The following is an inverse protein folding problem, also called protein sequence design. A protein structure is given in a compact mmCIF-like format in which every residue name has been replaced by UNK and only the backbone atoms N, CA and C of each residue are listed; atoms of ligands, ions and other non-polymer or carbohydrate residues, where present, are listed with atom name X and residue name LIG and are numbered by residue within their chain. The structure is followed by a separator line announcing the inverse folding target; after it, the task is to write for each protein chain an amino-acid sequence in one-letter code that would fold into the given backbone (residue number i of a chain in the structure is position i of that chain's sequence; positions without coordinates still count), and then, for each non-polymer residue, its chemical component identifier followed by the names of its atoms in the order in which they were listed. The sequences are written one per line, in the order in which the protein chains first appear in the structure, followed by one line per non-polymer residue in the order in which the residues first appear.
data_IF_623601948461
#
_entry.id   IF_623601948461
#
_cell.length_a   1.000
_cell.length_b   1.000
_cell.length_c   1.000
_cell.angle_alpha   90.00
_cell.angle_beta   90.00
_cell.angle_gamma   90.00
#
_symmetry.space_group_name_H-M   'P 1'
#
loop_
_entity.id
_entity.type
_entity.pdbx_description
1 polymer ?
#
# COMPACT_ATOMS: atom_id res chain seq x y z
N UNK A 1 -6.59 -21.09 -3.45
CA UNK A 1 -6.78 -20.34 -4.25
C UNK A 1 -6.01 -21.39 -5.43
N UNK A 2 -6.77 -21.27 -6.96
CA UNK A 2 -5.78 -21.48 -7.92
C UNK A 2 -4.96 -20.14 -8.51
N UNK A 3 -3.84 -19.56 -8.14
CA UNK A 3 -3.12 -18.56 -8.87
C UNK A 3 -2.87 -18.56 -9.63
N UNK A 4 -2.78 -19.89 -10.45
CA UNK A 4 -1.90 -20.15 -12.04
C UNK A 4 -3.18 -19.31 -13.03
N UNK A 5 -4.69 -19.47 -12.46
CA UNK A 5 -5.28 -19.02 -13.49
C UNK A 5 -6.17 -17.69 -13.27
N UNK A 6 -5.64 -16.98 -12.47
CA UNK A 6 -6.13 -15.68 -11.78
C UNK A 6 -5.65 -14.49 -12.70
N UNK A 7 -6.64 -13.44 -12.26
CA UNK A 7 -6.14 -12.26 -13.07
C UNK A 7 -5.66 -11.39 -12.39
N UNK A 8 -4.58 -11.40 -11.78
CA UNK A 8 -3.86 -10.72 -10.89
C UNK A 8 -3.21 -9.35 -10.53
N UNK A 9 -3.99 -8.41 -9.49
CA UNK A 9 -3.58 -7.04 -9.70
C UNK A 9 -2.41 -7.04 -8.29
N UNK A 10 -1.82 -6.22 -7.98
CA UNK A 10 -0.90 -6.04 -7.28
C UNK A 10 -1.28 -4.36 -6.76
N UNK A 11 -1.76 -4.21 -5.25
CA UNK A 11 -1.97 -3.04 -4.93
C UNK A 11 -0.86 -2.83 -3.81
N UNK A 12 0.13 -1.80 -3.98
CA UNK A 12 1.03 -1.45 -3.29
C UNK A 12 0.73 0.04 -2.35
N UNK A 13 0.17 -0.63 -0.90
CA UNK A 13 -0.38 0.79 0.04
C UNK A 13 1.19 1.72 0.66
N UNK A 14 0.91 2.83 -0.09
CA UNK A 14 2.31 3.60 0.41
C UNK A 14 3.24 3.35 0.78
N UNK A 15 3.78 2.60 0.25
CA UNK A 15 5.04 2.41 -0.53
C UNK A 15 6.10 4.07 -0.86
N UNK A 16 6.04 5.17 -0.45
CA UNK A 16 6.41 6.34 -0.31
C UNK A 16 7.43 6.74 0.11
N UNK A 17 8.08 7.93 -0.54
CA UNK A 17 9.43 8.59 0.29
C UNK A 17 9.65 9.13 1.10
N UNK A 18 8.15 9.85 1.72
CA UNK A 18 8.12 10.44 2.75
C UNK A 18 7.64 9.55 4.31
N UNK A 19 7.05 8.40 3.55
CA UNK A 19 7.18 7.44 5.06
C UNK A 19 8.38 6.69 5.21
N UNK A 20 9.28 5.87 3.89
CA UNK A 20 10.56 5.14 4.26
C UNK A 20 11.56 5.94 3.90
N UNK A 21 11.74 7.15 3.41
CA UNK A 21 13.00 7.50 2.96
C UNK A 21 13.99 8.26 4.45
N UNK A 22 15.00 7.73 4.48
CA UNK A 22 15.84 8.70 5.49
C UNK A 22 15.32 10.32 5.89
N UNK A 23 15.02 11.22 4.31
CA UNK A 23 15.07 12.50 4.80
C UNK A 23 13.31 12.61 4.83
N UNK A 24 12.42 11.75 4.17
CA UNK A 24 10.91 11.91 4.68
C UNK A 24 10.42 12.10 5.90
N UNK A 25 9.13 12.36 5.82
CA UNK A 25 8.72 13.05 6.63
C UNK A 25 8.23 12.13 7.72
N UNK A 26 8.25 10.90 8.20
CA UNK A 26 8.59 9.76 9.18
C UNK A 26 9.86 9.81 9.54
N UNK A 27 10.50 9.80 8.59
CA UNK A 27 12.31 10.08 9.50
C UNK A 27 12.48 11.28 10.38
N UNK A 28 12.14 12.46 9.71
CA UNK A 28 11.98 13.64 10.27
C UNK A 28 11.65 13.64 11.95
N UNK A 29 10.39 12.73 11.61
CA UNK A 29 9.09 12.55 13.01
C UNK A 29 9.62 11.49 14.12
N UNK A 30 11.11 11.07 13.92
CA UNK A 30 11.40 9.91 14.39
C UNK A 30 10.32 8.56 14.81
N UNK A 31 9.70 8.26 13.83
CA UNK A 31 8.60 7.47 13.71
C UNK A 31 8.72 6.64 12.41
N UNK A 32 9.84 6.04 11.93
CA UNK A 32 10.68 5.68 10.40
C UNK A 32 10.34 4.06 11.26
N UNK A 33 9.83 3.46 10.18
CA UNK A 33 9.57 2.10 10.35
C UNK A 33 10.61 0.88 10.07
N UNK A 34 11.56 0.56 10.77
CA UNK A 34 12.77 -0.29 10.47
C UNK A 34 12.12 -1.77 9.63
N UNK A 35 11.25 -2.12 9.85
CA UNK A 35 10.57 -3.10 8.62
C UNK A 35 9.80 -2.39 7.60
N UNK A 36 9.05 -1.62 7.97
CA UNK A 36 8.88 -1.01 6.74
C UNK A 36 9.58 -0.37 5.42
N UNK A 37 10.42 -0.06 6.20
CA UNK A 37 11.60 0.22 4.77
C UNK A 37 12.84 -1.02 4.12
N UNK A 38 12.39 -2.19 4.47
CA UNK A 38 12.75 -3.33 3.86
C UNK A 38 11.65 -3.83 2.40
N UNK A 39 10.41 -3.21 3.00
CA UNK A 39 9.54 -3.18 2.14
C UNK A 39 9.72 -3.88 0.34
N UNK A 40 10.34 -2.79 0.38
CA UNK A 40 10.27 -2.30 -1.08
C UNK A 40 11.21 -3.36 -1.90
N UNK A 41 12.56 -4.28 -1.30
CA UNK A 41 13.43 -5.07 -1.98
C UNK A 41 12.83 -6.20 -2.02
N UNK A 42 11.67 -6.47 -0.93
CA UNK A 42 10.60 -7.93 -1.22
C UNK A 42 9.44 -7.79 -1.77
N UNK A 43 9.31 -6.78 -2.09
CA UNK A 43 7.95 -6.85 -3.04
C UNK A 43 8.28 -6.56 -4.64
N UNK A 44 10.00 -5.84 -4.90
CA UNK A 44 9.98 -5.65 -6.16
C UNK A 44 10.01 -7.02 -7.13
N UNK A 45 10.46 -8.23 -6.28
CA UNK A 45 10.33 -9.77 -7.31
C UNK A 45 8.94 -9.78 -7.04
N UNK A 46 7.82 -10.07 -6.11
CA UNK A 46 6.95 -10.09 -6.82
C UNK A 46 5.89 -9.04 -7.42
N UNK A 47 6.16 -8.11 -7.63
CA UNK A 47 5.69 -7.05 -8.45
C UNK A 47 6.09 -7.43 -9.88
N UNK A 48 7.68 -7.90 -10.23
CA UNK A 48 7.74 -8.56 -11.17
C UNK A 48 6.72 -9.54 -11.70
N UNK A 49 6.67 -10.60 -11.25
CA UNK A 49 6.50 -12.11 -10.93
C UNK A 49 5.09 -11.67 -11.86
N UNK A 50 4.23 -10.71 -11.51
CA UNK A 50 2.78 -10.52 -11.42
C UNK A 50 2.59 -9.80 -12.64
N UNK A 51 4.02 -9.06 -13.05
CA UNK A 51 3.84 -8.06 -13.86
C UNK A 51 4.59 -9.02 -15.17
N UNK A 52 5.08 -9.89 -15.08
CA UNK A 52 5.75 -11.03 -16.62
C UNK A 52 4.62 -12.42 -16.73
N UNK A 53 3.48 -12.20 -15.59
CA UNK A 53 2.56 -12.81 -16.04
C UNK A 53 1.34 -11.67 -16.25
N UNK A 54 1.24 -10.92 -17.32
CA UNK A 54 0.56 -9.89 -17.80
C UNK A 54 -0.31 -9.53 -16.50
N UNK A 55 -0.21 -9.18 -15.38
CA UNK A 55 -1.09 -8.86 -14.34
C UNK A 55 -0.37 -7.49 -13.93
N UNK A 56 -1.36 -6.86 -13.51
CA UNK A 56 -1.26 -5.12 -13.47
C UNK A 56 -0.66 -4.76 -11.81
N UNK A 57 0.30 -3.78 -12.32
CA UNK A 57 0.42 -3.27 -10.13
C UNK A 57 -0.10 -2.06 -10.31
N UNK A 58 -0.63 -1.56 -9.36
CA UNK A 58 -1.38 -0.48 -9.01
C UNK A 58 -0.72 0.04 -7.44
N UNK A 59 -0.34 1.51 -7.38
CA UNK A 59 -0.06 2.23 -5.79
C UNK A 59 -0.77 2.82 -5.05
N UNK A 60 -1.39 2.98 -4.13
CA UNK A 60 -1.45 4.23 -3.64
C UNK A 60 -1.01 5.23 -2.69
N UNK A 61 -0.87 6.44 -2.98
CA UNK A 61 -0.19 7.30 -2.84
C UNK A 61 -1.38 8.12 -1.59
N UNK A 62 -0.85 8.09 -0.42
CA UNK A 62 -1.54 8.75 0.93
C UNK A 62 -0.96 10.32 0.12
N UNK A 63 -1.68 11.38 0.11
CA UNK A 63 -1.60 12.59 -0.58
C UNK A 63 -2.60 13.42 0.40
N UNK A 64 -1.32 14.81 0.94
CA UNK A 64 -2.34 15.63 1.66
C UNK A 64 -1.85 16.64 0.87
N UNK A 65 -3.23 17.17 0.44
CA UNK A 65 -4.01 18.23 -0.59
C UNK A 65 -3.56 19.84 0.47
N UNK A 66 -2.92 20.25 -0.33
CA UNK A 66 -2.53 21.47 0.35
C UNK A 66 -3.61 23.03 0.17
N UNK A 67 -3.83 23.47 1.37
CA UNK A 67 -4.83 24.68 1.42
C UNK A 67 -4.79 26.28 0.70
N UNK A 68 -5.24 26.67 0.69
CA UNK A 68 -4.70 28.58 -0.12
C UNK A 68 -3.58 29.04 0.06
N UNK A 69 -3.37 28.20 1.78
CA UNK A 69 -1.49 28.80 2.69
C UNK A 69 -0.66 28.11 2.40
N UNK A 70 -0.98 27.18 1.66
CA UNK A 70 0.16 25.62 1.08
C UNK A 70 0.00 24.97 2.13
N UNK A 71 -0.62 24.72 3.43
CA UNK A 71 -0.48 23.95 4.67
C UNK A 71 -1.33 22.38 4.46
N UNK A 72 -1.13 21.48 5.00
CA UNK A 72 -1.75 20.23 4.53
C UNK A 72 -3.19 20.45 4.86
N UNK A 73 -4.15 19.78 4.13
CA UNK A 73 -5.12 19.89 4.83
C UNK A 73 -5.78 18.39 5.47
N UNK A 74 -5.07 18.36 6.70
CA UNK A 74 -5.64 17.32 7.70
C UNK A 74 -6.05 17.56 8.52
N UNK A 75 -7.04 16.47 8.79
CA UNK A 75 -8.29 16.45 9.96
C UNK A 75 -7.45 16.63 11.62
N UNK A 76 -7.89 17.19 12.29
CA UNK A 76 -6.92 17.66 13.88
C UNK A 76 -7.00 16.60 14.52
N UNK A 77 -7.55 15.33 14.27
CA UNK A 77 -6.80 13.91 15.37
C UNK A 77 -5.54 13.56 14.41
N UNK A 78 -5.62 13.21 13.09
CA UNK A 78 -4.37 13.36 12.44
C UNK A 78 -2.90 13.95 12.33
N UNK A 79 -3.55 15.23 12.80
CA UNK A 79 -2.43 16.33 13.16
C UNK A 79 -1.85 15.92 14.43
N UNK A 80 -2.57 15.54 15.97
CA UNK A 80 -2.66 15.64 17.04
C UNK A 80 -1.96 13.93 16.86
N UNK A 81 -2.00 13.33 16.03
CA UNK A 81 -1.35 12.16 16.28
C UNK A 81 0.08 11.60 15.84
N UNK A 82 0.17 12.89 14.49
CA UNK A 82 1.58 13.15 13.45
C UNK A 82 2.51 15.14 13.71
N UNK A 83 2.13 15.15 14.42
CA UNK A 83 2.61 16.95 15.14
C UNK A 83 3.85 17.27 13.90
N UNK A 84 4.20 16.12 13.55
CA UNK A 84 5.61 16.42 12.53
C UNK A 84 4.92 16.60 11.17
N UNK A 85 4.07 16.75 10.57
CA UNK A 85 3.37 16.44 9.54
C UNK A 85 3.59 18.30 9.61
N UNK A 86 4.28 18.59 8.28
CA UNK A 86 4.38 20.00 7.58
C UNK A 86 4.10 20.80 6.30
N UNK A 87 3.98 21.80 6.28
CA UNK A 87 3.48 22.22 4.67
C UNK A 87 4.87 21.32 3.69
N UNK A 88 4.08 20.72 2.14
CA UNK A 88 4.83 20.06 1.39
C UNK A 88 4.87 18.63 2.01
N UNK A 89 4.84 17.87 2.82
CA UNK A 89 4.91 16.45 3.30
C UNK A 89 3.38 16.15 2.65
N UNK A 90 4.19 15.02 1.57
CA UNK A 90 2.90 14.29 1.17
C UNK A 90 2.11 15.02 -0.26
N UNK A 91 2.47 16.37 -0.40
CA UNK A 91 2.11 17.18 -1.16
C UNK A 91 1.78 16.69 -2.82
N UNK A 92 0.77 16.53 -3.34
CA UNK A 92 0.79 15.96 -4.96
C UNK A 92 1.62 16.69 -5.67
N UNK A 93 2.69 15.49 -6.44
CA UNK A 93 3.80 15.58 -7.36
C UNK A 93 5.17 16.22 -6.74
N UNK A 94 5.29 15.94 -5.07
CA UNK A 94 5.89 15.77 -4.67
C UNK A 94 7.42 14.93 -4.57
N UNK A 95 8.58 14.80 -4.39
CA UNK A 95 9.15 13.45 -3.99
C UNK A 95 9.39 13.04 -2.86
N UNK A 96 8.64 13.53 -1.71
CA UNK A 96 7.80 12.63 -0.94
C UNK A 96 6.49 11.77 -1.05
N UNK A 97 5.80 11.86 -1.64
CA UNK A 97 4.29 11.39 -1.86
C UNK A 97 5.13 10.31 -3.11
N UNK A 98 6.06 10.54 -3.70
CA UNK A 98 6.10 9.56 -4.77
C UNK A 98 6.85 8.32 -4.11
N UNK A 99 6.23 7.25 -4.95
CA UNK A 99 6.84 5.62 -4.74
C UNK A 99 8.36 6.09 -4.48
N UNK A 100 8.62 4.79 -3.67
CA UNK A 100 10.19 4.67 -3.63
C UNK A 100 11.20 4.30 -4.63
N UNK A 101 12.27 4.49 -5.04
CA UNK A 101 12.59 4.44 -6.66
C UNK A 101 12.90 3.03 -6.65
N UNK A 102 12.73 2.17 -5.86
CA UNK A 102 13.17 0.60 -6.34
C UNK A 102 12.02 0.53 -7.19
N UNK A 103 10.61 0.45 -6.47
CA UNK A 103 8.83 0.09 -6.92
C UNK A 103 8.68 1.31 -7.87
N UNK A 104 9.03 2.51 -8.06
CA UNK A 104 8.53 3.55 -9.33
C UNK A 104 8.48 3.01 -10.53
N UNK A 105 9.45 2.51 -11.01
CA UNK A 105 9.60 1.60 -12.31
C UNK A 105 8.80 0.54 -12.32
N UNK A 106 8.45 -0.11 -11.42
CA UNK A 106 7.00 -1.00 -11.62
C UNK A 106 5.56 -1.33 -11.57
N UNK A 107 5.53 0.24 -11.01
CA UNK A 107 4.04 0.57 -10.91
C UNK A 107 3.34 1.01 -12.40
N UNK A 108 2.31 0.89 -12.94
CA UNK A 108 1.77 0.83 -14.01
C UNK A 108 0.72 2.37 -13.59
N UNK A 109 -0.37 1.83 -12.38
CA UNK A 109 -0.83 3.35 -12.19
C UNK A 109 -0.61 3.44 -10.29
N UNK A 110 -1.01 4.90 -10.51
CA UNK A 110 -0.75 5.41 -9.22
C UNK A 110 -2.34 5.82 -9.01
N UNK A 111 -2.67 6.01 -7.44
CA UNK A 111 -3.94 6.63 -7.20
C UNK A 111 -4.18 7.08 -6.09
N UNK A 112 -4.20 8.47 -5.84
CA UNK A 112 -4.04 9.23 -4.95
C UNK A 112 -5.48 9.40 -3.92
N UNK A 113 -5.04 8.84 -2.54
CA UNK A 113 -5.95 8.63 -1.16
C UNK A 113 -5.80 9.66 -0.31
N UNK A 114 -6.68 10.29 0.01
CA UNK A 114 -7.37 10.68 1.48
C UNK A 114 -7.42 10.01 2.51
N UNK A 115 -7.32 9.22 2.51
CA UNK A 115 -8.09 8.22 3.65
C UNK A 115 -7.16 6.84 3.88
N UNK A 116 -7.89 5.84 5.04
CA UNK A 116 -7.13 4.16 4.72
C UNK A 116 -7.49 3.83 3.75
N UNK A 117 -8.11 3.50 3.34
CA UNK A 117 -8.50 2.75 2.04
C UNK A 117 -7.74 2.96 0.45
N UNK A 118 -6.82 2.27 -0.12
CA UNK A 118 -6.58 2.78 -1.09
C UNK A 118 -7.97 2.73 -2.49
N UNK A 119 -9.19 2.55 -2.11
CA UNK A 119 -10.81 2.77 -2.95
C UNK A 119 -11.40 3.33 -2.48
N UNK A 120 -11.28 4.31 -1.47
CA UNK A 120 -11.99 5.39 -0.66
C UNK A 120 -11.33 6.39 -1.63
N UNK A 121 -12.74 6.93 -2.77
CA UNK A 121 -12.67 8.01 -3.34
C UNK A 121 -11.76 8.15 -4.39
N UNK A 122 -10.80 6.82 -5.04
CA UNK A 122 -10.24 6.90 -5.89
C UNK A 122 -10.18 6.09 -7.28
N UNK A 123 -9.60 6.40 -8.59
CA UNK A 123 -10.53 5.28 -9.48
C UNK A 123 -9.66 4.24 -9.60
N UNK A 124 -9.60 3.22 -8.23
CA UNK A 124 -8.41 1.69 -8.12
C UNK A 124 -9.69 0.90 -8.65
N UNK A 125 -11.17 1.13 -8.24
CA UNK A 125 -12.13 0.18 -8.35
C UNK A 125 -12.25 -0.18 -10.24
N UNK A 126 -12.10 1.10 -10.32
CA UNK A 126 -12.86 1.26 -11.92
C UNK A 126 -11.52 0.59 -13.17
N UNK A 127 -10.01 1.10 -12.37
CA UNK A 127 -9.08 0.56 -12.95
C UNK A 127 -8.95 -1.10 -12.91
N UNK A 128 -9.23 -1.44 -12.01
CA UNK A 128 -8.80 -2.84 -11.72
C UNK A 128 -10.27 -3.52 -12.37
N UNK A 129 -11.58 -3.33 -12.50
CA UNK A 129 -12.36 -3.86 -13.28
C UNK A 129 -12.05 -3.93 -14.81
N UNK A 130 -11.61 -2.87 -15.17
CA UNK A 130 -11.39 -2.45 -16.59
C UNK A 130 -10.12 -3.16 -17.22
N UNK A 131 -9.29 -3.34 -16.55
CA UNK A 131 -8.02 -4.47 -16.80
C UNK A 131 -8.89 -6.24 -16.27
N UNK A 132 -9.89 -6.37 -15.84
CA UNK A 132 -9.97 -7.88 -15.69
C UNK A 132 -9.38 -8.24 -14.55
N UNK A 133 -9.18 -7.80 -13.65
CA UNK A 133 -8.83 -8.25 -12.57
C UNK A 133 -9.17 -9.15 -11.56
N UNK A 134 -9.08 -9.62 -11.03
CA UNK A 134 -10.09 -10.55 -10.40
C UNK A 134 -9.98 -11.56 -8.53
N UNK A 135 -8.23 -11.15 -9.06
CA UNK A 135 -7.67 -11.62 -7.68
C UNK A 135 -6.19 -10.49 -7.38
N UNK A 136 -6.64 -10.22 -6.03
CA UNK A 136 -5.67 -8.54 -5.26
C UNK A 136 -4.73 -8.85 -4.73
N UNK A 137 -3.40 -9.40 -4.85
CA UNK A 137 -1.96 -9.05 -4.38
C UNK A 137 -1.76 -7.62 -3.50
N UNK A 138 -1.95 -7.66 -2.00
CA UNK A 138 -2.19 -6.27 -1.08
C UNK A 138 -0.59 -6.28 -0.28
N UNK A 139 -0.08 -5.56 -0.38
CA UNK A 139 1.18 -5.28 0.34
C UNK A 139 1.31 -3.80 0.88
N UNK A 140 2.17 -3.43 1.90
CA UNK A 140 2.46 -1.93 1.94
C UNK A 140 2.31 -1.49 3.69
N UNK A 141 1.97 -0.40 3.71
CA UNK A 141 1.65 0.00 5.03
C UNK A 141 0.72 0.63 5.31
N UNK A 142 -0.23 1.10 7.16
CA UNK A 142 0.12 0.35 8.32
C UNK A 142 -0.85 -1.21 8.04
N UNK A 143 -0.14 -2.27 8.78
CA UNK A 143 -0.59 -3.33 8.01
C UNK A 143 -2.40 -3.10 8.66
N UNK A 144 -2.36 -2.25 10.08
CA UNK A 144 -3.40 -2.36 10.87
C UNK A 144 -4.38 -1.23 10.19
N UNK A 145 -4.16 -0.63 9.50
CA UNK A 145 -4.42 0.47 8.96
C UNK A 145 -4.43 0.52 7.25
N UNK A 146 -4.06 1.40 6.40
CA UNK A 146 -4.48 1.44 4.85
C UNK A 146 -4.10 -0.01 4.29
N UNK A 147 -3.12 -1.19 4.90
CA UNK A 147 -3.74 -2.32 4.30
C UNK A 147 -4.99 -3.13 4.80
N UNK A 148 -5.30 -2.94 6.08
CA UNK A 148 -6.26 -3.68 6.47
C UNK A 148 -7.90 -3.17 5.77
N UNK A 149 -8.19 -1.74 5.94
CA UNK A 149 -9.12 -0.95 5.15
C UNK A 149 -9.04 -1.12 3.70
N UNK A 150 -8.31 -1.39 3.02
CA UNK A 150 -7.90 -1.71 1.49
C UNK A 150 -8.37 -3.52 1.36
N UNK A 151 -8.11 -3.98 1.96
CA UNK A 151 -8.12 -5.59 1.74
C UNK A 151 -9.60 -5.76 2.12
N UNK A 152 -10.13 -5.30 3.23
CA UNK A 152 -11.99 -5.38 3.32
C UNK A 152 -12.75 -4.78 2.33
N UNK A 153 -12.25 -3.46 2.09
CA UNK A 153 -12.51 -2.71 1.20
C UNK A 153 -12.95 -3.40 -1.10
N UNK A 154 -11.77 -4.25 -0.96
CA UNK A 154 -11.61 -5.44 -1.73
C UNK A 154 -12.79 -6.60 -1.94
N UNK A 155 -12.79 -7.19 -0.63
CA UNK A 155 -13.37 -8.10 -0.10
C UNK A 155 -15.05 -7.58 -0.43
N UNK A 156 -15.55 -6.66 -0.33
CA UNK A 156 -16.69 -6.47 -0.39
C UNK A 156 -17.11 -5.71 -1.64
N UNK A 157 -15.74 -5.81 -2.78
CA UNK A 157 -16.04 -5.45 -3.54
C UNK A 157 -15.84 -7.05 -4.81
N UNK A 158 -16.05 -7.96 -4.03
CA UNK A 158 -16.13 -9.36 -4.61
C UNK A 158 -14.52 -9.89 -5.38
N UNK A 159 -13.38 -9.08 -4.95
CA UNK A 159 -12.15 -9.46 -5.05
C UNK A 159 -11.68 -10.48 -4.28
N UNK A 160 -11.16 -11.25 -4.98
CA UNK A 160 -10.10 -12.35 -4.32
C UNK A 160 -8.92 -11.47 -3.68
N UNK A 161 -8.53 -12.27 -2.34
CA UNK A 161 -7.43 -11.11 -1.50
C UNK A 161 -6.37 -11.76 -1.53
N UNK A 162 -5.35 -12.09 -1.81
CA UNK A 162 -3.93 -12.09 -1.25
C UNK A 162 -3.22 -11.41 -0.22
N UNK A 163 -3.13 -11.22 0.71
CA UNK A 163 -2.24 -10.78 1.77
C UNK A 163 -0.77 -11.05 2.12
N UNK A 164 0.09 -10.31 1.60
CA UNK A 164 1.72 -10.76 1.80
C UNK A 164 2.15 -10.38 3.49
N UNK A 165 2.36 -11.18 4.25
CA UNK A 165 2.35 -11.34 5.45
C UNK A 165 3.83 -10.48 5.91
N UNK A 166 4.58 -10.97 5.08
CA UNK A 166 6.07 -10.26 5.10
C UNK A 166 6.06 -9.42 3.97
N UNK A 167 5.29 -8.73 3.03
CA UNK A 167 4.72 -7.47 2.42
C UNK A 167 4.05 -6.31 2.94
N UNK A 168 3.94 -7.01 4.49
CA UNK A 168 3.11 -5.62 5.25
C UNK A 168 4.20 -5.05 6.74
N UNK A 169 3.86 -4.00 6.93
CA UNK A 169 4.78 -3.41 8.21
C UNK A 169 3.54 -2.75 8.99
N UNK A 170 3.70 -2.21 10.15
CA UNK A 170 3.05 -1.87 11.27
C UNK A 170 4.03 -0.94 12.32
N UNK A 171 3.58 -0.14 12.94
CA UNK A 171 4.57 0.44 13.74
C UNK A 171 4.73 -0.42 15.31
N UNK A 172 4.53 -1.65 15.48
CA UNK A 172 4.75 -2.59 16.82
C UNK A 172 4.08 -3.76 15.95
N UNK A 173 4.98 -4.80 16.60
CA UNK A 173 4.52 -6.51 15.70
C UNK A 173 3.40 -6.85 16.64
N UNK A 174 3.20 -6.47 17.71
CA UNK A 174 1.98 -6.84 17.69
C UNK A 174 0.73 -6.41 16.94
N UNK A 175 0.39 -5.33 16.56
CA UNK A 175 -0.35 -4.68 15.72
C UNK A 175 -0.19 -5.37 14.06
N UNK A 176 0.83 -5.32 14.38
CA UNK A 176 0.89 -6.22 13.19
C UNK A 176 0.18 -7.91 12.82
N UNK A 177 0.38 -8.11 14.02
CA UNK A 177 0.30 -9.82 13.69
C UNK A 177 -1.36 -9.81 13.89
N UNK A 178 -1.89 -8.92 14.93
CA UNK A 178 -2.86 -8.67 14.79
C UNK A 178 -4.07 -8.79 13.55
N UNK A 179 -3.70 -8.02 13.10
CA UNK A 179 -4.01 -7.29 11.79
C UNK A 179 -4.15 -8.40 10.98
N UNK A 180 -2.95 -8.82 10.68
CA UNK A 180 -2.88 -10.09 9.72
C UNK A 180 -3.93 -11.34 10.15
N UNK A 181 -4.00 -11.51 11.70
CA UNK A 181 -4.77 -12.68 12.01
C UNK A 181 -6.18 -12.57 11.64
N UNK A 182 -6.70 -11.04 11.73
CA UNK A 182 -7.86 -10.45 11.41
C UNK A 182 -8.43 -10.42 9.96
N UNK A 183 -7.11 -9.96 9.12
CA UNK A 183 -7.57 -10.08 7.73
C UNK A 183 -7.78 -11.46 7.33
N UNK A 184 -7.37 -12.73 7.81
CA UNK A 184 -7.48 -13.77 7.36
C UNK A 184 -9.16 -14.34 7.42
N UNK A 185 -9.76 -13.99 8.18
CA UNK A 185 -10.95 -14.15 8.11
C UNK A 185 -11.88 -13.14 6.27
N UNK A 186 -11.25 -12.37 5.45
CA UNK A 186 -11.65 -11.45 4.45
C UNK A 186 -10.64 -12.34 3.34
N UNK A 187 -9.32 -12.69 3.54
CA UNK A 187 -8.62 -13.11 2.35
C UNK A 187 -7.85 -13.92 2.71
N UNK A 188 -7.04 -14.57 2.07
CA UNK A 188 -5.61 -15.70 1.73
C UNK A 188 -4.36 -14.83 3.02
N UNK A 189 -4.14 -14.89 3.97
CA UNK A 189 -2.78 -14.64 4.39
C UNK A 189 -1.67 -15.61 4.00
N UNK A 190 -0.22 -15.11 3.17
CA UNK A 190 0.88 -15.52 3.38
C UNK A 190 2.01 -14.92 2.92
N UNK A 191 3.11 -15.65 3.04
CA UNK A 191 4.78 -15.27 2.49
C UNK A 191 4.94 -15.04 1.21
N UNK A 192 5.56 -13.70 0.84
CA UNK A 192 5.88 -13.20 -0.95
C UNK A 192 6.66 -14.67 -1.41
N UNK A 193 7.43 -15.90 -0.26
CA UNK A 193 7.67 -17.05 -1.39
C UNK A 193 7.54 -18.12 -1.57
N UNK A 194 5.75 -18.27 -0.69
CA UNK A 194 4.79 -18.89 -0.50
C UNK A 194 3.78 -18.67 -2.03
N UNK A 195 3.95 -17.27 -2.13
CA UNK A 195 3.22 -16.63 -3.29
C UNK A 195 3.75 -17.12 -4.57
N UNK A 196 4.70 -16.68 -4.48
CA UNK A 196 5.69 -17.24 -5.77
C UNK A 196 5.75 -18.66 -5.89
N UNK A 197 6.19 -19.21 -4.98
CA UNK A 197 6.20 -20.61 -5.59
C UNK A 197 4.77 -21.30 -5.76
N UNK A 198 3.13 -20.99 -5.56
CA UNK A 198 2.23 -21.02 -5.77
C UNK A 198 1.51 -20.28 -7.49
N UNK A 199 2.87 -19.36 -7.55
CA UNK A 199 2.44 -18.34 -8.68
C UNK A 199 3.05 -19.55 -10.00
N UNK A 200 4.17 -20.12 -9.82
CA UNK A 200 4.86 -20.93 -10.78
C UNK A 200 6.01 -20.34 -11.33
#
# INVERSE_FOLDING_TARGET
MNLKNAKLGMVIVDLQNDFLAPDGAYARGNTLSAEAVKLPERMAPVARAIKGRGGLVTASLFTLWPDAQGEPMISAHLKERRPFLRKGDFAPGSRGQANVDLLAPLVDVSVFKVAYSAFFNTQLDWVLKKSGIDTLVVCGIVTNGGVASTVRDAHVRDYHVVVLSDGCAAFGDAAHQAALADMASVGEVMDSATFLKQLG
#
